data_IF_554668218403
#
_entry.id   IF_554668218403
#
_cell.length_a   1.000
_cell.length_b   1.000
_cell.length_c   1.000
_cell.angle_alpha   90.00
_cell.angle_beta   90.00
_cell.angle_gamma   90.00
#
_symmetry.space_group_name_H-M   'P 1'
#
loop_
_entity.id
_entity.type
_entity.pdbx_description
1 polymer ?
#
# COMPACT_ATOMS: atom_id res chain seq x y z
N UNK A 1 -1.70 -8.88 20.92
CA UNK A 1 -0.70 -8.50 22.18
C UNK A 1 -0.58 -7.41 21.62
N UNK A 2 -0.73 -6.24 22.90
CA UNK A 2 -0.90 -4.95 22.52
C UNK A 2 1.09 -4.84 22.53
N UNK A 3 1.83 -4.04 21.86
CA UNK A 3 3.14 -3.99 22.21
C UNK A 3 3.42 -2.51 23.02
N UNK A 4 4.07 -2.56 24.23
CA UNK A 4 4.44 -1.66 25.27
C UNK A 4 5.88 -0.59 24.66
N UNK A 5 5.67 0.19 23.73
CA UNK A 5 7.37 1.01 23.94
C UNK A 5 7.85 1.13 24.85
N UNK A 6 9.59 1.36 24.80
CA UNK A 6 10.04 1.55 26.14
C UNK A 6 10.15 3.32 25.73
N UNK A 7 9.52 4.02 26.22
CA UNK A 7 9.60 5.86 26.41
C UNK A 7 8.34 6.24 26.73
N UNK A 8 7.56 5.95 27.45
CA UNK A 8 6.34 6.61 28.16
C UNK A 8 5.00 7.15 27.15
N UNK A 9 5.25 7.07 26.38
CA UNK A 9 3.61 7.08 25.78
C UNK A 9 3.11 5.85 25.78
N UNK A 10 1.69 6.33 26.39
CA UNK A 10 0.60 4.80 26.13
C UNK A 10 -0.24 5.04 24.86
N UNK A 11 0.06 3.95 23.71
CA UNK A 11 -0.74 3.57 22.78
C UNK A 11 -2.16 3.16 23.08
N UNK A 12 -3.06 3.73 22.92
CA UNK A 12 -4.31 2.99 23.15
C UNK A 12 -4.95 2.36 22.35
N UNK A 13 -4.73 2.65 20.51
CA UNK A 13 -5.63 1.55 19.69
C UNK A 13 -4.63 2.21 18.70
N UNK A 14 -3.70 0.90 18.16
CA UNK A 14 -3.42 1.02 17.17
C UNK A 14 -3.76 -0.33 16.28
N UNK A 15 -4.63 -0.22 14.76
CA UNK A 15 -5.05 -1.08 13.96
C UNK A 15 -4.43 -0.74 12.50
N UNK A 16 -2.89 -1.66 12.67
CA UNK A 16 -2.70 -1.74 11.16
C UNK A 16 -3.36 -2.83 10.22
N UNK A 17 -3.87 -2.84 8.85
CA UNK A 17 -4.20 -3.42 8.01
C UNK A 17 -2.38 -3.88 7.16
N UNK A 18 -1.81 -5.44 7.16
CA UNK A 18 -0.88 -5.14 6.34
C UNK A 18 -0.58 -6.54 6.75
N UNK A 19 0.36 -7.16 5.45
CA UNK A 19 1.11 -8.84 5.82
C UNK A 19 2.36 -8.62 7.45
N UNK A 20 1.87 -9.48 7.67
CA UNK A 20 2.76 -9.67 9.27
C UNK A 20 4.51 -9.81 9.40
N UNK A 21 4.68 -8.77 9.05
CA UNK A 21 5.81 -8.20 10.76
C UNK A 21 6.38 -7.36 10.87
N UNK A 22 5.18 -7.03 11.81
CA UNK A 22 5.41 -5.34 11.91
C UNK A 22 6.47 -5.13 13.22
N UNK A 23 7.66 -5.42 13.34
CA UNK A 23 8.47 -4.82 14.21
C UNK A 23 10.04 -4.07 13.97
N UNK A 24 9.80 -3.81 12.80
CA UNK A 24 10.79 -2.86 11.96
C UNK A 24 9.70 -2.12 12.33
N UNK A 25 8.80 -2.09 11.22
CA UNK A 25 7.61 -0.76 10.50
C UNK A 25 7.36 -0.28 12.06
N UNK A 26 7.63 -0.48 13.05
CA UNK A 26 6.64 -0.02 14.43
C UNK A 26 8.07 1.21 14.68
N UNK A 27 9.24 1.40 14.65
CA UNK A 27 9.95 2.17 14.91
C UNK A 27 9.81 3.50 14.46
N UNK A 28 9.44 3.14 12.65
CA UNK A 28 9.13 4.75 11.74
C UNK A 28 7.99 5.36 12.44
N UNK A 29 6.98 4.43 12.32
CA UNK A 29 5.72 4.75 12.61
C UNK A 29 5.58 5.17 14.27
N UNK A 30 6.05 4.90 15.15
CA UNK A 30 6.51 5.23 16.38
C UNK A 30 7.08 6.92 16.45
N UNK A 31 8.21 6.95 15.59
CA UNK A 31 8.76 8.66 14.77
C UNK A 31 7.43 9.59 14.83
N UNK A 32 6.55 8.92 13.85
CA UNK A 32 5.27 9.70 13.58
C UNK A 32 4.13 9.46 14.62
N UNK A 33 4.20 9.18 15.45
CA UNK A 33 3.28 8.82 16.79
C UNK A 33 3.64 9.88 17.75
N UNK A 34 5.27 9.80 17.72
CA UNK A 34 5.95 10.79 19.02
C UNK A 34 5.74 12.25 18.58
N UNK A 35 5.84 12.39 17.70
CA UNK A 35 5.69 14.00 16.76
C UNK A 35 3.63 14.54 17.10
N UNK A 36 3.22 13.54 17.24
CA UNK A 36 1.65 14.08 17.33
C UNK A 36 1.17 14.40 18.45
N UNK A 37 0.49 15.89 18.66
CA UNK A 37 0.37 15.97 19.90
C UNK A 37 -0.94 15.90 20.48
N UNK A 38 -1.72 15.27 19.62
CA UNK A 38 -3.05 14.83 20.84
C UNK A 38 -2.83 13.08 20.69
N UNK A 39 -3.63 13.02 22.55
CA UNK A 39 -3.17 11.17 22.80
C UNK A 39 -3.80 10.64 21.79
N UNK A 40 -2.92 10.11 20.98
CA UNK A 40 -3.61 9.82 19.36
C UNK A 40 -3.63 8.46 19.23
N UNK A 41 -4.85 7.75 19.26
CA UNK A 41 -5.11 6.35 18.51
C UNK A 41 -4.93 7.05 16.84
N UNK A 42 -4.47 6.18 16.13
CA UNK A 42 -4.34 6.18 14.85
C UNK A 42 -4.80 5.23 13.77
N UNK A 43 -5.23 5.57 13.03
CA UNK A 43 -5.52 4.31 11.64
C UNK A 43 -4.69 4.70 10.92
N UNK A 44 -4.69 3.15 10.27
CA UNK A 44 -3.26 3.05 8.84
C UNK A 44 -3.34 2.45 7.97
N UNK A 45 -2.79 1.65 7.32
CA UNK A 45 -2.54 0.55 5.95
C UNK A 45 -2.40 0.66 5.01
N UNK A 46 -1.73 -0.21 4.45
CA UNK A 46 -1.42 -0.42 2.63
C UNK A 46 -2.62 -0.65 1.71
N UNK A 47 -2.79 -0.05 0.66
CA UNK A 47 -3.86 -0.35 -0.73
C UNK A 47 -5.38 -0.71 0.46
N UNK A 48 -6.14 -1.59 0.12
CA UNK A 48 -7.26 -2.04 1.11
C UNK A 48 -7.06 -1.62 2.48
N UNK A 49 -6.09 -1.44 3.09
CA UNK A 49 -5.80 -1.47 4.33
C UNK A 49 -6.43 0.34 4.48
N UNK A 50 -5.45 0.97 3.52
CA UNK A 50 -5.79 2.46 3.97
C UNK A 50 -7.54 3.28 3.64
N UNK A 51 -8.13 2.31 2.44
CA UNK A 51 -9.64 2.19 2.66
C UNK A 51 -10.56 2.58 4.00
N UNK A 52 -9.64 0.77 4.97
CA UNK A 52 -10.56 0.39 5.74
C UNK A 52 -10.27 1.67 6.61
N UNK A 53 -8.71 1.87 6.84
CA UNK A 53 -8.57 3.63 7.72
C UNK A 53 -9.12 4.38 7.39
N UNK A 54 -9.14 4.81 6.44
CA UNK A 54 -10.27 6.22 6.23
C UNK A 54 -11.53 5.68 6.59
N UNK A 55 -12.23 4.19 5.81
CA UNK A 55 -13.75 4.39 6.89
C UNK A 55 -13.76 4.27 8.17
N UNK A 56 -13.00 4.09 8.98
CA UNK A 56 -12.90 3.98 10.71
C UNK A 56 -12.53 5.17 11.12
N UNK A 57 -11.86 5.95 10.23
CA UNK A 57 -11.51 7.47 10.99
C UNK A 57 -12.83 7.84 10.52
N UNK A 58 -13.76 7.67 9.89
CA UNK A 58 -15.52 8.53 9.59
C UNK A 58 -15.15 9.18 8.20
N UNK A 59 -13.89 9.44 7.59
CA UNK A 59 -13.61 10.31 6.46
C UNK A 59 -14.64 9.81 5.13
N UNK A 60 -15.05 8.37 5.00
CA UNK A 60 -15.78 7.73 4.10
C UNK A 60 -16.60 6.89 4.31
N UNK A 61 -17.43 6.65 3.43
CA UNK A 61 -18.78 5.89 4.06
C UNK A 61 -18.47 4.29 3.23
N UNK A 62 -19.33 3.48 3.70
CA UNK A 62 -19.66 2.11 2.94
C UNK A 62 -19.86 2.20 1.60
N UNK A 63 -20.74 3.08 1.17
CA UNK A 63 -21.28 3.05 -0.08
C UNK A 63 -20.16 3.43 -1.20
N UNK A 64 -19.04 4.95 -0.28
CA UNK A 64 -18.10 5.12 -1.13
C UNK A 64 -17.28 3.94 -1.35
N UNK A 65 -16.58 2.89 -0.51
CA UNK A 65 -15.97 1.85 -0.64
C UNK A 65 -16.33 1.12 -1.98
N UNK A 66 -17.48 0.55 -1.84
CA UNK A 66 -17.87 0.07 -3.11
C UNK A 66 -18.09 0.53 -4.22
N UNK A 67 -18.16 1.61 -4.46
CA UNK A 67 -17.70 2.51 -5.48
C UNK A 67 -16.40 2.73 -5.80
N UNK A 68 -15.79 3.01 -5.17
CA UNK A 68 -14.06 2.87 -5.57
C UNK A 68 -13.46 1.30 -5.83
N UNK A 69 -14.08 0.46 -5.02
CA UNK A 69 -13.46 -0.71 -5.67
C UNK A 69 -13.84 -1.07 -7.36
N UNK A 70 -15.64 -0.64 -7.47
CA UNK A 70 -16.25 -0.58 -8.19
C UNK A 70 -15.26 0.05 -9.87
N UNK A 71 -14.79 1.20 -9.54
CA UNK A 71 -13.84 2.18 -10.55
C UNK A 71 -12.65 1.35 -10.91
N UNK A 72 -12.19 1.51 -9.54
CA UNK A 72 -10.71 0.50 -9.63
C UNK A 72 -10.70 -0.93 -10.27
N UNK A 73 -11.68 -1.49 -9.91
CA UNK A 73 -11.67 -2.62 -11.27
C UNK A 73 -11.83 -2.61 -12.72
N UNK A 74 -10.57 -2.74 -13.24
CA UNK A 74 -10.77 -3.12 -14.66
C UNK A 74 -11.14 -3.92 -15.65
N UNK A 75 -12.11 -4.10 -16.20
CA UNK A 75 -12.87 -5.47 -16.72
C UNK A 75 -12.29 -5.30 -18.11
N UNK A 76 -12.07 -3.62 -18.85
CA UNK A 76 -11.72 -4.03 -20.18
C UNK A 76 -10.18 -3.99 -20.79
N UNK A 77 -9.38 -4.69 -19.99
CA UNK A 77 -8.02 -4.94 -20.31
C UNK A 77 -6.98 -5.55 -21.14
N UNK A 78 -6.88 -5.37 -22.53
CA UNK A 78 -6.24 -6.50 -23.42
C UNK A 78 -4.74 -6.97 -22.86
N UNK A 79 -4.47 -6.62 -21.81
CA UNK A 79 -3.12 -7.07 -21.16
C UNK A 79 -3.23 -8.00 -19.97
N UNK A 80 -1.96 -8.81 -20.01
CA UNK A 80 -2.57 -9.94 -18.61
C UNK A 80 -1.33 -9.34 -17.77
N UNK A 81 -2.29 -9.14 -16.75
CA UNK A 81 -1.53 -8.67 -15.24
C UNK A 81 -1.31 -9.67 -14.33
N UNK A 82 -0.85 -8.87 -13.37
CA UNK A 82 -0.71 -10.32 -12.07
C UNK A 82 0.17 -9.39 -11.09
N UNK A 83 -0.07 -9.89 -9.57
CA UNK A 83 0.79 -9.65 -8.87
C UNK A 83 1.79 -11.11 -8.40
N UNK A 84 2.89 -10.50 -7.61
CA UNK A 84 3.59 -11.85 -6.91
C UNK A 84 4.27 -10.97 -5.73
N UNK A 85 5.15 -12.29 -4.98
CA UNK A 85 5.80 -11.56 -4.09
C UNK A 85 6.81 -12.36 -3.95
N UNK A 86 8.49 -11.74 -3.37
CA UNK A 86 9.67 -12.74 -3.44
C UNK A 86 10.07 -12.04 -2.32
N UNK A 87 10.78 -12.73 -1.55
CA UNK A 87 12.22 -12.73 -0.63
C UNK A 87 13.26 -12.34 -1.47
N UNK A 88 13.64 -11.05 -1.58
CA UNK A 88 15.12 -11.07 -2.17
C UNK A 88 16.25 -10.85 -0.67
N UNK A 89 17.11 -12.13 -1.20
CA UNK A 89 18.09 -11.54 0.00
C UNK A 89 18.99 -10.24 0.14
N UNK A 90 19.74 -9.59 1.22
CA UNK A 90 20.46 -8.51 1.10
C UNK A 90 21.44 -8.67 0.18
N UNK A 91 22.66 -9.85 -0.26
CA UNK A 91 23.44 -9.44 -0.94
C UNK A 91 22.97 -9.18 -2.76
N UNK A 92 21.34 -9.46 -2.87
CA UNK A 92 20.93 -9.50 -3.99
C UNK A 92 20.39 -8.17 -4.46
N UNK A 93 20.06 -7.94 -5.78
CA UNK A 93 19.70 -6.48 -6.14
C UNK A 93 17.93 -6.61 -6.37
N UNK A 94 17.10 -6.23 -5.74
CA UNK A 94 15.44 -6.22 -5.54
C UNK A 94 15.34 -5.07 -6.26
N UNK A 95 16.24 -4.31 -6.81
CA UNK A 95 15.51 -3.42 -8.51
C UNK A 95 15.96 -4.27 -9.44
N UNK A 96 16.21 -5.01 -9.68
CA UNK A 96 15.47 -6.22 -10.96
C UNK A 96 13.98 -6.04 -11.02
N UNK A 97 13.60 -5.78 -10.00
CA UNK A 97 12.21 -6.18 -10.39
C UNK A 97 11.32 -4.85 -10.68
N UNK A 98 12.26 -3.55 -10.62
CA UNK A 98 12.02 -2.72 -10.94
C UNK A 98 12.32 -2.31 -12.36
N UNK A 99 11.19 -2.78 -13.25
CA UNK A 99 10.94 -2.33 -14.84
C UNK A 99 9.94 -1.63 -15.35
N UNK A 100 9.61 -0.54 -14.99
CA UNK A 100 8.31 0.44 -14.71
C UNK A 100 7.23 -0.21 -16.19
N UNK A 101 7.68 -0.41 -17.69
CA UNK A 101 7.18 -0.89 -18.53
C UNK A 101 6.15 -2.32 -18.84
N UNK A 102 7.07 -3.38 -18.02
CA UNK A 102 6.47 -4.47 -17.37
C UNK A 102 6.77 -4.87 -16.16
N UNK A 103 7.10 -4.43 -15.13
CA UNK A 103 6.95 -4.74 -14.04
C UNK A 103 7.71 -3.67 -13.04
N UNK A 104 6.92 -3.86 -11.56
CA UNK A 104 7.75 -2.79 -10.45
C UNK A 104 7.11 -3.44 -9.23
N UNK A 105 7.99 -3.08 -8.04
CA UNK A 105 8.00 -3.15 -6.47
C UNK A 105 7.27 -2.67 -6.29
N UNK A 106 5.65 -3.27 -6.09
CA UNK A 106 4.19 -2.43 -5.83
C UNK A 106 4.29 -1.88 -4.30
N UNK A 107 5.08 -2.21 -3.29
CA UNK A 107 5.40 -2.04 -2.46
C UNK A 107 6.72 -2.31 -1.73
N UNK A 108 7.51 -1.70 -1.35
CA UNK A 108 8.95 -1.68 -0.53
C UNK A 108 9.00 -2.00 1.05
N UNK A 109 8.38 -3.26 1.22
CA UNK A 109 8.52 -3.13 2.99
C UNK A 109 9.84 -2.81 3.82
N UNK A 110 11.12 -2.51 3.27
CA UNK A 110 12.17 -2.38 3.94
C UNK A 110 13.02 -3.53 4.02
N UNK A 111 14.10 -3.40 4.59
CA UNK A 111 14.91 -4.66 5.40
C UNK A 111 13.72 -5.36 6.46
N UNK A 112 13.72 -6.44 5.56
CA UNK A 112 13.42 -7.53 7.03
C UNK A 112 13.97 -8.47 7.59
N UNK A 113 13.57 -9.05 8.71
CA UNK A 113 14.26 -10.33 9.55
C UNK A 113 15.80 -9.74 9.71
N UNK A 114 16.01 -8.76 10.26
CA UNK A 114 17.14 -7.97 11.04
C UNK A 114 18.22 -7.92 9.58
N UNK A 115 18.04 -7.26 8.75
CA UNK A 115 18.34 -7.17 7.51
C UNK A 115 18.74 -8.38 6.93
N UNK A 116 18.15 -9.27 6.95
CA UNK A 116 18.82 -10.73 6.45
C UNK A 116 18.08 -10.52 4.39
N UNK A 117 17.26 -9.58 4.06
CA UNK A 117 16.66 -9.34 2.71
C UNK A 117 15.62 -8.01 2.98
N UNK A 118 14.60 -8.48 1.83
CA UNK A 118 13.43 -7.72 1.96
C UNK A 118 12.43 -8.18 1.35
N UNK A 119 11.26 -8.01 1.76
CA UNK A 119 9.95 -8.83 1.38
C UNK A 119 9.28 -7.74 0.33
N UNK A 120 8.97 -8.11 -1.06
CA UNK A 120 8.48 -7.23 -1.70
C UNK A 120 7.47 -8.07 -2.67
N UNK A 121 6.45 -7.53 -2.63
CA UNK A 121 5.51 -7.12 -3.81
C UNK A 121 6.03 -6.98 -5.35
N UNK A 122 5.70 -7.67 -5.99
CA UNK A 122 6.09 -6.86 -7.42
C UNK A 122 4.05 -7.09 -8.42
N UNK A 123 4.44 -6.21 -9.05
CA UNK A 123 3.07 -5.54 -9.91
C UNK A 123 3.41 -5.74 -11.44
N UNK A 124 2.79 -6.43 -12.32
CA UNK A 124 3.22 -5.83 -13.22
C UNK A 124 2.44 -7.04 -14.61
N UNK A 125 3.34 -6.91 -15.43
CA UNK A 125 2.53 -8.20 -17.08
C UNK A 125 2.78 -9.65 -16.30
N UNK A 126 1.69 -10.47 -16.55
CA UNK A 126 1.81 -11.75 -15.84
C UNK A 126 3.07 -12.22 -16.87
N UNK A 127 3.48 -12.49 -17.98
CA UNK A 127 4.51 -13.00 -18.54
C UNK A 127 5.97 -12.10 -18.07
N UNK A 128 5.78 -11.43 -17.82
CA UNK A 128 7.12 -10.31 -17.45
C UNK A 128 7.68 -11.44 -15.16
N UNK A 129 6.46 -11.16 -14.40
CA UNK A 129 6.90 -11.71 -13.70
C UNK A 129 6.72 -13.34 -13.97
N UNK A 130 5.87 -13.96 -14.68
CA UNK A 130 6.65 -15.63 -14.94
C UNK A 130 7.93 -15.62 -15.42
N UNK A 131 8.86 -15.12 -16.23
CA UNK A 131 9.93 -15.17 -17.29
C UNK A 131 10.80 -14.52 -15.43
N UNK A 132 10.78 -13.33 -14.43
CA UNK A 132 11.45 -13.49 -13.38
C UNK A 132 10.71 -14.39 -12.54
N UNK A 133 10.51 -15.45 -12.64
CA UNK A 133 10.57 -16.17 -11.72
C UNK A 133 11.68 -17.30 -11.75
N UNK A 134 11.97 -17.53 -13.13
CA UNK A 134 13.18 -18.04 -13.49
C UNK A 134 14.60 -17.18 -13.71
N UNK A 135 14.30 -16.20 -14.25
CA UNK A 135 15.80 -15.04 -14.60
C UNK A 135 16.18 -14.45 -13.07
N UNK A 136 15.31 -14.32 -12.27
CA UNK A 136 15.27 -13.04 -11.31
C UNK A 136 16.18 -13.75 -10.38
N UNK A 137 16.88 -12.69 -9.41
CA UNK A 137 17.47 -13.06 -8.01
C UNK A 137 17.11 -13.44 -7.39
N UNK A 138 15.55 -13.86 -6.90
CA UNK A 138 14.84 -14.25 -5.88
C UNK A 138 13.91 -15.35 -6.28
N UNK A 139 13.37 -16.07 -5.50
CA UNK A 139 12.15 -17.23 -5.98
C UNK A 139 10.82 -15.78 -6.13
N UNK A 140 10.23 -16.05 -7.23
CA UNK A 140 8.83 -15.09 -7.03
C UNK A 140 7.50 -15.82 -7.11
N UNK A 141 6.94 -16.00 -6.37
CA UNK A 141 5.76 -16.62 -6.28
C UNK A 141 4.87 -15.46 -6.68
N UNK A 142 3.87 -16.26 -8.19
CA UNK A 142 3.55 -15.48 -9.02
C UNK A 142 1.91 -15.60 -8.13
N UNK A 143 1.49 -14.76 -8.08
CA UNK A 143 -0.41 -15.03 -7.22
C UNK A 143 -1.27 -15.67 -8.48
N UNK A 144 -1.93 -16.66 -8.12
CA UNK A 144 -2.77 -17.74 -9.44
C UNK A 144 -3.93 -16.28 -9.86
N UNK A 145 -4.48 -16.28 -11.29
CA UNK A 145 -5.08 -15.23 -11.94
C UNK A 145 -6.83 -15.25 -10.94
N UNK A 146 -7.06 -16.10 -10.58
CA UNK A 146 -8.33 -16.08 -9.24
C UNK A 146 -8.17 -15.10 -8.43
N UNK A 147 -7.51 -15.15 -8.07
CA UNK A 147 -6.98 -14.22 -6.72
C UNK A 147 -6.45 -13.10 -6.84
N UNK A 148 -5.59 -12.39 -8.05
CA UNK A 148 -5.38 -11.57 -8.65
C UNK A 148 -4.88 -11.10 -9.86
N UNK A 149 -5.07 -10.43 -10.89
CA UNK A 149 -5.51 -10.18 -12.01
C UNK A 149 -4.99 -9.10 -12.37
N UNK A 150 -4.65 -7.94 -11.08
CA UNK A 150 -4.21 -6.59 -11.85
C UNK A 150 -3.27 -6.20 -10.82
N UNK A 151 -2.31 -5.52 -11.44
CA UNK A 151 -0.83 -5.06 -11.69
C UNK A 151 -0.84 -4.04 -10.44
N UNK A 152 -2.00 -3.84 -9.52
CA UNK A 152 -1.87 -2.56 -8.33
C UNK A 152 -0.74 -1.95 -7.94
N UNK A 153 -0.74 -0.76 -7.57
CA UNK A 153 0.21 -0.20 -7.06
C UNK A 153 1.75 0.24 -8.44
N UNK A 154 1.24 -0.13 -9.76
CA UNK A 154 2.09 0.16 -10.83
C UNK A 154 1.41 1.31 -11.54
N UNK A 155 2.74 1.32 -12.76
CA UNK A 155 2.18 2.35 -14.29
C UNK A 155 1.07 2.09 -14.93
N UNK A 156 0.69 0.35 -15.03
CA UNK A 156 -0.18 -0.26 -15.74
C UNK A 156 -1.54 0.32 -15.42
N UNK A 157 -1.38 0.75 -13.92
CA UNK A 157 -3.14 1.25 -13.51
C UNK A 157 -3.43 2.65 -13.73
N UNK A 158 -2.50 3.86 -14.67
CA UNK A 158 -3.03 4.44 -15.27
C UNK A 158 -4.28 4.87 -15.32
N UNK A 159 -4.84 3.69 -16.28
CA UNK A 159 -6.50 4.18 -16.65
C UNK A 159 -7.30 4.12 -15.23
N UNK A 160 -6.99 3.27 -13.86
CA UNK A 160 -7.67 2.90 -13.34
C UNK A 160 -7.39 4.27 -12.42
N UNK A 161 -6.45 4.91 -12.43
CA UNK A 161 -6.30 6.28 -11.61
C UNK A 161 -7.23 6.96 -12.15
N UNK A 162 -7.31 7.43 -13.43
CA UNK A 162 -8.61 8.13 -14.40
C UNK A 162 -9.39 8.08 -13.78
N UNK A 163 -10.25 6.82 -13.97
CA UNK A 163 -11.57 6.67 -13.12
C UNK A 163 -11.67 7.21 -11.69
N UNK A 164 -11.07 6.90 -10.86
CA UNK A 164 -10.66 7.24 -9.50
C UNK A 164 -10.73 8.59 -9.06
N UNK A 165 -10.24 9.47 -10.08
CA UNK A 165 -10.00 11.16 -10.24
C UNK A 165 -11.45 11.23 -10.65
N UNK A 166 -12.10 10.66 -11.51
CA UNK A 166 -13.55 11.21 -11.99
C UNK A 166 -14.24 10.97 -10.39
N UNK A 167 -14.05 9.87 -10.21
CA UNK A 167 -15.17 9.69 -9.01
C UNK A 167 -15.05 10.81 -8.03
N UNK A 168 -13.43 11.23 -7.60
CA UNK A 168 -13.39 11.48 -6.77
C UNK A 168 -13.87 13.39 -7.09
N UNK A 169 -13.81 13.72 -8.25
CA UNK A 169 -14.14 14.77 -8.58
C UNK A 169 -15.77 15.46 -8.23
N UNK A 170 -16.59 14.32 -8.39
CA UNK A 170 -17.83 13.88 -8.07
C UNK A 170 -18.05 13.52 -6.70
N UNK A 171 -17.39 13.11 -5.53
CA UNK A 171 -17.05 12.68 -4.37
C UNK A 171 -16.71 13.59 -3.54
N UNK A 172 -17.00 14.24 -2.27
CA UNK A 172 -16.92 14.77 -1.38
C UNK A 172 -15.90 13.70 0.12
N UNK A 173 -14.59 13.89 0.27
CA UNK A 173 -14.46 12.76 1.37
C UNK A 173 -14.41 13.82 2.15
N UNK A 174 -15.05 12.90 4.05
CA UNK A 174 -15.34 14.09 5.16
C UNK A 174 -13.41 13.98 5.59
N UNK A 175 -13.60 15.35 6.61
CA UNK A 175 -12.52 15.27 7.34
C UNK A 175 -12.04 13.90 8.70
N UNK A 176 -11.32 13.32 8.38
CA UNK A 176 -11.37 12.16 9.74
C UNK A 176 -11.37 12.37 10.69
N UNK A 177 -11.80 11.70 11.84
CA UNK A 177 -12.15 12.19 13.38
C UNK A 177 -10.72 12.25 13.52
N UNK A 178 -9.74 10.92 13.40
CA UNK A 178 -8.42 10.89 13.87
C UNK A 178 -7.48 10.72 12.04
N UNK A 179 -6.22 11.36 12.84
CA UNK A 179 -5.58 11.25 10.84
C UNK A 179 -5.29 10.09 10.58
N UNK A 180 -5.52 9.27 9.10
CA UNK A 180 -4.80 8.67 8.97
C UNK A 180 -3.41 8.21 8.24
N UNK A 181 -2.70 7.22 8.65
CA UNK A 181 -0.94 6.98 8.20
C UNK A 181 -1.31 6.05 7.04
N UNK A 182 -0.63 6.89 5.82
CA UNK A 182 -0.73 5.96 4.86
C UNK A 182 0.82 5.59 4.19
N UNK A 183 0.95 4.68 3.19
CA UNK A 183 2.20 3.87 2.81
C UNK A 183 2.50 4.67 1.35
N UNK A 184 1.78 6.20 1.31
CA UNK A 184 2.38 6.39 -0.18
C UNK A 184 3.36 7.83 0.49
N UNK A 185 4.75 7.93 -0.27
CA UNK A 185 6.05 8.09 -0.60
C UNK A 185 5.38 9.92 -0.78
N UNK A 186 6.00 10.70 0.55
CA UNK A 186 5.64 12.36 0.74
C UNK A 186 3.69 12.81 1.49
N UNK A 187 3.36 11.19 1.65
CA UNK A 187 1.83 11.65 1.71
C UNK A 187 1.59 10.71 3.15
N UNK A 188 2.95 10.80 4.26
CA UNK A 188 2.58 9.71 5.18
C UNK A 188 1.50 9.67 6.24
N UNK A 189 1.01 10.96 6.15
CA UNK A 189 -0.27 11.25 6.99
C UNK A 189 -1.36 11.94 6.18
N UNK A 190 -2.61 11.57 6.44
CA UNK A 190 -3.98 12.30 5.86
C UNK A 190 -4.34 13.38 6.88
N UNK A 191 -5.29 13.95 7.06
CA UNK A 191 -5.66 14.68 7.96
C UNK A 191 -6.65 15.78 7.52
N UNK A 192 -7.16 15.63 6.00
CA UNK A 192 -8.61 16.38 5.67
C UNK A 192 -8.76 15.52 4.22
N UNK A 193 -10.25 15.77 3.53
CA UNK A 193 -10.68 14.86 2.89
C UNK A 193 -9.77 15.06 1.34
N UNK A 194 -9.46 16.33 1.29
CA UNK A 194 -8.58 16.77 0.06
C UNK A 194 -7.24 15.26 -0.52
N UNK A 195 -6.33 15.23 1.54
CA UNK A 195 -5.49 14.66 1.26
C UNK A 195 -5.80 13.47 0.73
N UNK A 196 -6.83 12.80 1.94
CA UNK A 196 -7.38 11.66 1.96
C UNK A 196 -7.67 11.00 -0.08
N UNK A 197 -8.48 12.03 -0.60
CA UNK A 197 -8.71 11.79 -1.77
C UNK A 197 -7.38 11.76 -3.09
N UNK A 198 -6.75 12.83 -2.78
CA UNK A 198 -5.05 12.40 -3.62
C UNK A 198 -4.42 11.51 -3.15
N UNK A 199 -4.27 10.69 -1.90
CA UNK A 199 -3.79 9.98 -1.39
C UNK A 199 -3.95 8.63 -2.07
N UNK A 200 -5.43 8.49 -2.17
CA UNK A 200 -5.83 7.73 -3.00
C UNK A 200 -6.06 7.23 -4.57
N UNK A 201 -6.13 8.65 -4.81
CA UNK A 201 -5.66 8.77 -6.46
C UNK A 201 -4.00 7.62 -6.57
N UNK A 202 -3.09 9.12 -5.93
CA UNK A 202 -1.69 8.59 -5.98
C UNK A 202 -1.85 7.22 -5.95
N UNK A 203 -2.17 6.05 -4.86
CA UNK A 203 -1.87 5.02 -4.32
C UNK A 203 -2.15 4.55 -5.55
N UNK A 204 -3.05 4.04 -6.71
CA UNK A 204 -3.61 3.54 -7.69
C UNK A 204 -1.92 3.26 -8.41
N UNK A 205 -1.42 4.30 -8.48
CA UNK A 205 -0.30 4.00 -9.65
C UNK A 205 1.08 4.23 -9.09
N UNK A 206 1.48 4.24 -8.02
CA UNK A 206 2.95 4.45 -7.38
C UNK A 206 3.17 3.42 -6.19
N UNK A 207 3.85 3.19 -5.97
CA UNK A 207 4.76 2.30 -4.89
C UNK A 207 4.25 2.51 -3.83
N UNK A 208 3.54 1.81 -2.85
CA UNK A 208 3.81 1.82 -1.75
C UNK A 208 4.97 1.96 -0.91
N UNK A 209 5.43 2.67 -0.54
CA UNK A 209 6.42 2.63 0.86
C UNK A 209 5.86 3.00 2.48
N UNK A 210 6.50 1.65 2.66
CA UNK A 210 6.69 1.83 4.87
C UNK A 210 7.97 2.73 4.65
N UNK A 211 7.37 4.36 5.19
CA UNK A 211 8.27 5.43 5.71
C UNK A 211 9.79 4.56 6.60
#
# INVERSE_FOLDING_TARGET
MLARAKGGVELKNFLLFGPADATEDFRVYERMLRSSTAARSLYGGISLGELAALRASGAITTEFVVKFLHERHLQDVDREEAIGFAFVPAPEDWRYYEQPERMTVSCDYGPVLGGAGRMIPVSGLRSALESARTEGPADLQVVGRALAHQAYHSPLREPGRRRLESLLKRSTLDRPAIPVVTSIPGRYTVSSGAEAADALVVSETQPAGVP
#
